data_IF_076142202336
#
_entry.id   IF_076142202336
#
_cell.length_a   1.000
_cell.length_b   1.000
_cell.length_c   1.000
_cell.angle_alpha   90.00
_cell.angle_beta   90.00
_cell.angle_gamma   90.00
#
_symmetry.space_group_name_H-M   'P 1'
#
loop_
_entity.id
_entity.type
_entity.pdbx_description
1 polymer ?
#
# COMPACT_ATOMS: atom_id res chain seq x y z
N UNK A 1 52.20 -15.65 12.54
CA UNK A 1 51.12 -15.02 13.16
C UNK A 1 50.04 -14.11 12.41
N UNK A 2 48.79 -15.12 12.14
CA UNK A 2 47.70 -14.36 11.58
C UNK A 2 46.30 -15.17 11.91
N UNK A 3 45.50 -15.52 12.64
CA UNK A 3 44.55 -16.09 13.41
C UNK A 3 43.76 -15.07 13.93
N UNK A 4 42.71 -14.34 13.50
CA UNK A 4 41.61 -13.77 14.02
C UNK A 4 40.42 -13.19 12.96
N UNK A 5 39.62 -13.71 12.68
CA UNK A 5 38.61 -13.27 11.46
C UNK A 5 37.37 -13.83 11.11
N UNK A 6 36.95 -15.11 12.22
CA UNK A 6 35.96 -15.64 11.99
C UNK A 6 35.05 -16.19 13.11
N UNK A 7 34.69 -15.03 14.27
CA UNK A 7 33.45 -15.56 15.63
C UNK A 7 32.36 -15.22 15.51
N UNK A 8 32.49 -14.03 14.19
CA UNK A 8 31.23 -12.45 14.43
C UNK A 8 30.38 -13.80 13.18
N UNK A 9 30.54 -14.14 12.15
CA UNK A 9 29.55 -14.60 11.41
C UNK A 9 29.05 -15.91 11.58
N UNK A 10 29.79 -16.61 12.40
CA UNK A 10 29.26 -18.19 12.79
C UNK A 10 28.38 -18.12 14.38
N UNK A 11 28.38 -16.96 15.13
CA UNK A 11 27.36 -16.30 15.98
C UNK A 11 25.69 -15.81 15.66
N UNK A 12 26.32 -14.76 14.40
CA UNK A 12 25.03 -14.52 13.83
C UNK A 12 24.32 -15.69 13.33
N UNK A 13 25.09 -16.20 12.24
CA UNK A 13 24.38 -17.53 11.68
C UNK A 13 23.53 -19.07 13.39
N UNK A 14 24.12 -18.48 14.06
CA UNK A 14 23.85 -19.23 14.99
C UNK A 14 22.21 -18.73 16.07
N UNK A 15 22.42 -17.43 15.82
CA UNK A 15 21.34 -16.94 16.50
C UNK A 15 19.78 -16.64 15.83
N UNK A 16 19.96 -16.81 14.46
CA UNK A 16 19.06 -16.74 13.36
C UNK A 16 18.61 -18.52 13.35
N UNK A 17 19.72 -19.14 13.86
CA UNK A 17 18.90 -20.25 13.98
C UNK A 17 17.96 -20.64 15.34
N UNK A 18 18.50 -19.93 15.95
CA UNK A 18 17.93 -20.04 17.64
C UNK A 18 16.58 -19.02 17.58
N UNK A 19 16.58 -18.21 16.65
CA UNK A 19 15.18 -17.78 16.21
C UNK A 19 14.30 -18.16 15.45
N UNK A 20 14.53 -19.25 14.73
CA UNK A 20 14.27 -19.79 13.33
C UNK A 20 13.17 -21.18 14.23
N UNK A 21 13.54 -21.75 15.26
CA UNK A 21 13.41 -22.91 15.97
C UNK A 21 12.01 -22.39 16.61
N UNK A 22 12.28 -21.26 16.88
CA UNK A 22 11.05 -20.31 17.70
C UNK A 22 10.01 -20.21 16.91
N UNK A 23 9.88 -19.44 15.69
CA UNK A 23 8.90 -18.98 15.24
C UNK A 23 8.36 -20.57 14.49
N UNK A 24 9.08 -21.84 14.27
CA UNK A 24 8.50 -23.03 13.80
C UNK A 24 7.78 -23.66 15.29
N UNK A 25 8.30 -23.77 16.48
CA UNK A 25 7.41 -24.11 17.43
C UNK A 25 6.04 -23.14 17.70
N UNK A 26 5.91 -21.86 17.69
CA UNK A 26 5.00 -21.18 17.11
C UNK A 26 3.66 -21.71 16.13
N UNK A 27 4.06 -22.01 15.05
CA UNK A 27 3.62 -22.08 13.37
C UNK A 27 3.01 -24.23 13.97
N UNK A 28 3.85 -24.47 14.79
CA UNK A 28 3.35 -25.69 15.20
C UNK A 28 2.52 -26.14 15.75
N UNK A 29 2.71 -24.99 17.45
CA UNK A 29 1.96 -25.38 18.71
C UNK A 29 0.67 -24.23 18.73
N UNK A 30 0.78 -23.24 18.13
CA UNK A 30 -0.12 -22.00 18.26
C UNK A 30 -1.37 -22.27 17.22
N UNK A 31 -0.84 -22.58 15.78
CA UNK A 31 -1.85 -22.03 14.71
C UNK A 31 -1.59 -22.87 13.61
N UNK A 32 -0.92 -24.24 13.46
CA UNK A 32 -1.23 -24.95 12.24
C UNK A 32 -2.70 -25.75 12.08
N UNK A 33 -2.89 -26.26 13.26
CA UNK A 33 -4.07 -27.03 13.20
C UNK A 33 -5.51 -26.10 12.89
N UNK A 34 -5.80 -25.10 13.47
CA UNK A 34 -7.21 -24.63 13.21
C UNK A 34 -7.20 -24.07 12.36
N UNK A 35 -6.10 -23.05 11.36
CA UNK A 35 -6.49 -23.08 10.25
C UNK A 35 -7.10 -23.81 9.16
N UNK A 36 -6.44 -25.27 9.03
CA UNK A 36 -7.31 -26.06 8.37
C UNK A 36 -8.35 -27.35 8.86
N UNK A 37 -8.33 -27.17 10.10
CA UNK A 37 -9.52 -27.42 10.66
C UNK A 37 -10.93 -26.40 10.32
N UNK A 38 -10.87 -25.21 10.22
CA UNK A 38 -11.55 -24.40 9.82
C UNK A 38 -12.19 -23.94 8.43
N UNK A 39 -10.85 -24.56 7.44
CA UNK A 39 -10.91 -24.20 6.04
C UNK A 39 -11.96 -25.31 5.50
N UNK A 40 -11.82 -26.91 6.21
CA UNK A 40 -12.49 -27.76 6.04
C UNK A 40 -13.99 -27.59 6.51
N UNK A 41 -14.07 -26.90 7.83
CA UNK A 41 -15.31 -26.60 8.06
C UNK A 41 -16.04 -25.71 7.60
N UNK A 42 -15.23 -24.65 6.92
CA UNK A 42 -16.16 -23.85 5.49
C UNK A 42 -16.06 -24.82 4.58
N UNK A 43 -15.45 -25.96 4.16
CA UNK A 43 -15.79 -26.33 3.05
C UNK A 43 -16.86 -27.38 2.72
N UNK A 44 -16.88 -28.04 4.32
CA UNK A 44 -18.04 -28.96 4.18
C UNK A 44 -19.68 -28.53 4.70
N UNK A 45 -20.03 -27.00 5.47
CA UNK A 45 -21.36 -26.73 4.98
C UNK A 45 -21.59 -26.03 3.89
N UNK A 46 -20.83 -26.08 2.45
CA UNK A 46 -21.46 -25.98 1.44
C UNK A 46 -22.58 -26.83 1.26
N UNK A 47 -24.21 -25.96 1.64
CA UNK A 47 -25.22 -25.84 1.37
C UNK A 47 -25.55 -25.89 0.01
N UNK A 48 -25.13 -26.12 -1.24
CA UNK A 48 -25.14 -26.21 -2.31
C UNK A 48 -26.56 -26.33 -2.80
N UNK A 49 -27.62 -26.76 -1.90
CA UNK A 49 -29.27 -26.74 -2.70
C UNK A 49 -30.25 -25.58 -2.21
N UNK A 50 -29.39 -24.51 -1.41
CA UNK A 50 -30.38 -23.81 -0.75
C UNK A 50 -30.00 -22.17 -1.42
N UNK A 51 -29.09 -22.47 -2.41
CA UNK A 51 -28.76 -21.11 -2.90
C UNK A 51 -29.10 -21.02 -4.36
N UNK A 52 -29.31 -22.28 -5.39
CA UNK A 52 -29.94 -22.39 -6.24
C UNK A 52 -31.75 -22.26 -6.22
N UNK A 53 -32.22 -22.47 -5.05
CA UNK A 53 -33.85 -22.02 -4.81
C UNK A 53 -33.96 -20.43 -4.75
N UNK A 54 -33.01 -19.88 -4.04
CA UNK A 54 -32.83 -18.26 -3.95
C UNK A 54 -33.07 -17.48 -5.01
N UNK A 55 -31.94 -18.14 -6.22
CA UNK A 55 -31.99 -17.49 -7.63
C UNK A 55 -33.26 -17.98 -8.58
N UNK A 56 -33.82 -18.61 -8.24
CA UNK A 56 -35.45 -18.73 -9.12
C UNK A 56 -37.04 -18.01 -8.03
N UNK A 57 -36.67 -17.03 -7.24
CA UNK A 57 -38.25 -16.87 -6.35
C UNK A 57 -37.76 -15.51 -5.97
N UNK A 58 -38.65 -14.69 -7.04
CA UNK A 58 -38.51 -12.98 -6.36
C UNK A 58 -37.85 -12.00 -6.43
N UNK A 59 -37.71 -11.21 -7.25
CA UNK A 59 -39.44 -10.20 -7.52
C UNK A 59 -39.64 -9.74 -6.30
N UNK A 60 -39.35 -8.86 -5.72
CA UNK A 60 -39.39 -7.65 -4.67
C UNK A 60 -39.71 -8.27 -3.17
N UNK A 61 -38.99 -7.51 -2.68
CA UNK A 61 -39.62 -7.28 -1.00
C UNK A 61 -38.44 -6.59 -0.15
N UNK A 62 -39.47 -5.18 -0.02
CA UNK A 62 -38.84 -4.05 0.55
C UNK A 62 -37.50 -4.26 1.67
N UNK A 63 -36.54 -3.31 1.00
CA UNK A 63 -35.23 -2.81 2.11
C UNK A 63 -35.93 -2.33 3.23
N UNK A 64 -36.45 -2.63 4.72
CA UNK A 64 -36.75 -1.88 5.90
C UNK A 64 -35.42 -1.35 6.41
N UNK A 65 -35.34 -0.08 6.61
CA UNK A 65 -34.60 0.73 7.29
C UNK A 65 -34.07 0.55 8.55
N UNK A 66 -32.58 -0.21 8.13
CA UNK A 66 -31.99 -0.30 10.09
C UNK A 66 -31.71 1.27 10.66
N UNK A 67 -32.47 1.22 11.59
CA UNK A 67 -32.39 2.27 12.43
C UNK A 67 -30.41 2.98 12.88
N UNK A 68 -30.01 4.06 12.69
CA UNK A 68 -29.72 5.20 13.15
C UNK A 68 -28.03 4.15 13.94
N UNK A 69 -26.73 4.29 12.98
CA UNK A 69 -25.63 4.38 13.37
C UNK A 69 -24.98 5.85 14.10
N UNK A 70 -25.64 6.12 14.61
CA UNK A 70 -25.10 7.91 15.50
C UNK A 70 -25.02 7.68 16.31
N UNK A 71 -24.43 6.80 17.49
CA UNK A 71 -23.75 6.89 18.65
C UNK A 71 -22.02 6.61 18.58
N UNK A 72 -21.90 5.29 17.64
CA UNK A 72 -20.86 4.89 17.41
C UNK A 72 -19.89 5.64 16.41
N UNK A 73 -20.64 6.55 15.64
CA UNK A 73 -19.77 7.73 14.83
C UNK A 73 -19.22 9.10 15.43
N UNK A 74 -20.17 9.09 16.38
CA UNK A 74 -19.99 10.45 17.37
C UNK A 74 -18.56 9.95 17.88
N UNK A 75 -18.87 8.90 18.62
CA UNK A 75 -17.68 8.05 19.66
C UNK A 75 -16.03 8.52 19.17
N UNK A 76 -16.01 7.66 17.87
CA UNK A 76 -15.10 8.02 16.39
C UNK A 76 -14.69 9.44 16.04
N UNK A 77 -15.61 9.89 16.49
CA UNK A 77 -15.24 11.63 15.96
C UNK A 77 -14.79 12.55 17.13
N UNK A 78 -15.12 12.08 18.24
CA UNK A 78 -14.57 12.40 19.65
C UNK A 78 -13.00 11.68 20.05
N UNK A 79 -13.20 10.82 19.51
CA UNK A 79 -11.68 10.04 19.56
C UNK A 79 -10.67 10.28 19.07
N UNK A 80 -11.41 10.80 17.66
CA UNK A 80 -10.39 11.44 16.23
C UNK A 80 -9.99 13.06 16.84
N UNK A 81 -11.06 13.33 17.58
CA UNK A 81 -10.72 15.27 17.88
C UNK A 81 -9.86 14.96 19.18
N UNK A 82 -9.63 14.32 19.88
CA UNK A 82 -8.69 13.98 21.24
C UNK A 82 -6.89 13.53 20.59
N UNK A 83 -7.16 12.56 19.25
CA UNK A 83 -5.77 12.20 19.05
C UNK A 83 -4.84 13.64 18.12
N UNK A 84 -5.77 14.36 17.38
CA UNK A 84 -5.26 15.91 16.87
C UNK A 84 -5.29 16.16 18.17
N UNK A 85 -6.02 16.77 19.17
CA UNK A 85 -5.78 17.62 20.10
C UNK A 85 -3.85 17.16 20.82
N UNK A 86 -3.90 16.02 20.96
CA UNK A 86 -2.74 15.93 21.40
C UNK A 86 -1.29 15.90 20.85
N UNK A 87 -1.71 15.63 19.34
CA UNK A 87 -0.79 16.23 18.39
C UNK A 87 -0.41 17.38 18.25
N UNK A 88 -1.56 18.11 18.34
CA UNK A 88 -0.90 19.45 18.28
C UNK A 88 -0.11 20.46 19.65
N UNK A 89 -0.76 19.53 20.82
CA UNK A 89 -0.04 20.24 22.06
C UNK A 89 1.42 19.59 21.85
N UNK A 90 2.02 18.54 21.34
CA UNK A 90 2.96 17.66 20.98
C UNK A 90 3.82 18.64 19.93
N UNK A 91 3.36 19.06 18.94
CA UNK A 91 4.20 20.18 18.06
C UNK A 91 4.33 21.39 18.51
N UNK A 92 3.47 22.24 19.74
CA UNK A 92 3.57 23.14 19.80
C UNK A 92 4.38 22.93 20.72
N UNK A 93 5.12 21.84 21.67
CA UNK A 93 6.02 21.49 22.34
C UNK A 93 7.85 21.40 21.68
N UNK A 94 7.70 21.49 20.70
CA UNK A 94 8.45 20.92 19.50
C UNK A 94 8.62 22.61 18.93
N UNK A 95 8.04 23.09 19.24
CA UNK A 95 7.91 24.50 18.63
C UNK A 95 7.05 25.02 17.26
N UNK A 96 6.57 24.49 16.94
CA UNK A 96 5.37 24.38 15.68
C UNK A 96 4.56 25.04 15.54
N UNK A 97 4.49 26.35 16.40
CA UNK A 97 3.57 27.25 16.60
C UNK A 97 2.79 27.60 15.78
N UNK A 98 3.90 28.01 14.10
CA UNK A 98 3.06 28.73 13.18
C UNK A 98 2.59 27.15 12.51
N UNK A 99 2.57 26.21 12.57
CA UNK A 99 2.17 25.12 11.76
C UNK A 99 0.43 25.13 12.72
N UNK A 100 0.60 24.78 14.10
CA UNK A 100 -0.64 24.43 14.76
C UNK A 100 -1.29 25.64 14.65
N UNK A 101 -1.36 27.44 14.57
CA UNK A 101 -2.15 28.05 14.24
C UNK A 101 -2.64 28.23 12.72
N UNK A 102 -1.90 27.29 11.50
CA UNK A 102 -2.33 27.48 10.40
C UNK A 102 -3.21 25.87 10.22
N UNK A 103 -2.99 24.83 10.76
CA UNK A 103 -3.75 23.74 10.74
C UNK A 103 -5.18 23.92 11.77
N UNK A 104 -5.18 24.69 12.83
CA UNK A 104 -6.91 24.85 13.41
C UNK A 104 -7.20 26.44 12.61
N UNK A 105 -6.87 26.96 11.64
CA UNK A 105 -7.50 28.06 10.81
C UNK A 105 -7.73 26.98 9.97
N UNK A 106 -7.42 26.24 8.83
CA UNK A 106 -7.77 25.07 8.12
C UNK A 106 -9.28 24.41 9.04
N UNK A 107 -9.06 23.87 10.18
CA UNK A 107 -10.10 23.61 10.76
C UNK A 107 -11.32 24.04 10.78
N UNK A 108 -11.43 25.16 11.54
CA UNK A 108 -11.80 26.01 11.73
C UNK A 108 -12.68 26.81 10.95
N UNK A 109 -11.73 27.41 10.25
CA UNK A 109 -12.39 28.82 8.83
C UNK A 109 -12.56 28.10 7.52
N UNK A 110 -11.87 26.68 7.40
CA UNK A 110 -12.12 26.05 6.33
C UNK A 110 -11.05 26.68 4.97
N UNK A 111 -10.22 27.41 5.64
CA UNK A 111 -8.70 28.17 4.66
C UNK A 111 -8.16 27.29 4.03
N UNK A 112 -8.20 27.28 2.67
CA UNK A 112 -7.11 25.46 2.10
C UNK A 112 -5.97 26.44 1.85
N UNK A 113 -5.98 27.92 1.85
CA UNK A 113 -4.35 28.28 1.56
C UNK A 113 -3.38 27.88 3.28
N UNK A 114 -4.81 28.07 4.53
CA UNK A 114 -3.82 27.89 5.94
C UNK A 114 -4.26 26.30 5.96
N UNK A 115 -4.45 25.52 5.31
CA UNK A 115 -3.92 23.97 5.17
C UNK A 115 -2.54 23.45 4.00
N UNK A 116 -2.58 24.61 3.16
CA UNK A 116 -1.41 24.02 2.22
C UNK A 116 -0.05 24.37 3.16
N UNK A 117 -0.27 25.53 3.79
CA UNK A 117 0.87 26.39 4.56
C UNK A 117 0.92 25.48 5.81
N UNK A 118 0.06 24.70 6.34
CA UNK A 118 0.23 23.50 7.09
C UNK A 118 1.11 22.20 6.96
N UNK A 119 1.11 21.84 5.72
CA UNK A 119 1.95 20.81 4.97
C UNK A 119 2.84 21.09 4.05
N UNK A 120 3.20 22.43 3.78
CA UNK A 120 4.62 23.28 3.48
C UNK A 120 5.59 22.81 4.93
N UNK A 121 4.88 23.38 5.68
CA UNK A 121 5.53 23.24 7.19
C UNK A 121 5.87 22.27 7.73
N UNK A 122 5.22 21.24 7.47
CA UNK A 122 5.54 19.76 7.75
C UNK A 122 6.89 19.20 7.02
N UNK A 123 6.43 19.70 5.49
CA UNK A 123 7.15 18.87 5.02
C UNK A 123 8.70 19.14 4.81
N UNK A 124 8.65 20.92 5.28
CA UNK A 124 9.97 21.40 5.62
C UNK A 124 10.81 19.96 6.60
N UNK A 125 9.59 19.95 7.62
CA UNK A 125 10.40 19.30 8.99
C UNK A 125 10.93 17.72 8.70
N UNK A 126 10.20 17.21 8.00
CA UNK A 126 10.09 15.77 6.99
C UNK A 126 11.08 15.64 6.54
N UNK A 127 11.75 16.82 5.71
CA UNK A 127 13.12 17.08 5.08
C UNK A 127 14.56 17.45 5.96
N UNK A 128 13.95 18.41 6.52
CA UNK A 128 15.08 18.81 7.41
C UNK A 128 16.67 17.94 7.94
N UNK A 129 16.36 16.47 8.46
CA UNK A 129 17.00 15.47 8.58
C UNK A 129 16.34 13.67 7.74
N UNK A 130 17.21 12.91 7.88
CA UNK A 130 17.02 12.12 7.54
C UNK A 130 15.71 11.17 7.75
N UNK A 131 15.11 10.27 6.79
CA UNK A 131 13.58 9.55 7.74
C UNK A 131 13.74 9.07 8.46
N UNK A 132 14.72 8.57 9.33
CA UNK A 132 14.92 7.99 11.00
C UNK A 132 15.14 8.73 11.80
N UNK A 133 15.05 10.01 11.72
CA UNK A 133 15.92 11.14 12.87
C UNK A 133 14.39 11.84 12.80
N UNK A 134 13.55 11.79 11.55
CA UNK A 134 12.35 12.78 12.37
C UNK A 134 11.33 12.47 12.89
N UNK A 135 11.18 13.69 13.99
CA UNK A 135 10.37 13.01 15.08
C UNK A 135 8.93 12.48 14.47
N UNK A 136 8.17 11.52 15.28
CA UNK A 136 7.11 11.00 14.84
C UNK A 136 6.16 12.30 14.60
N UNK A 137 5.73 12.85 15.63
CA UNK A 137 4.64 14.02 15.73
C UNK A 137 5.22 15.18 14.37
N UNK A 138 5.99 15.06 14.03
CA UNK A 138 5.86 15.96 12.33
C UNK A 138 5.39 14.95 11.50
N UNK A 139 5.11 13.69 11.55
CA UNK A 139 5.11 12.78 10.37
C UNK A 139 3.55 12.96 10.62
N UNK A 140 3.07 12.71 11.46
CA UNK A 140 1.62 12.51 12.08
C UNK A 140 0.97 13.94 11.38
N UNK A 141 1.53 15.10 11.93
CA UNK A 141 1.11 16.78 11.43
C UNK A 141 1.00 16.52 10.46
N UNK A 142 2.12 15.87 9.56
CA UNK A 142 2.18 15.91 7.56
C UNK A 142 0.80 15.47 6.96
N UNK A 143 0.33 14.20 7.78
CA UNK A 143 -0.72 13.28 7.59
C UNK A 143 -1.99 14.03 8.07
N UNK A 144 -2.04 14.98 9.07
CA UNK A 144 -3.41 15.53 9.61
C UNK A 144 -2.75 16.97 8.81
N UNK A 145 -1.70 17.44 8.24
CA UNK A 145 -2.83 19.35 7.03
C UNK A 145 -2.61 18.18 5.57
N UNK A 146 -2.68 16.55 5.17
CA UNK A 146 -2.71 16.22 4.38
C UNK A 146 -4.45 16.32 4.09
N UNK A 147 -4.98 15.57 5.16
CA UNK A 147 -6.21 15.40 5.21
C UNK A 147 -7.21 16.57 5.41
N UNK A 148 -6.42 17.64 5.68
CA UNK A 148 -7.41 18.98 5.77
C UNK A 148 -7.26 19.65 4.48
N UNK A 149 -6.01 19.62 4.00
CA UNK A 149 -5.85 19.82 2.10
C UNK A 149 -7.06 18.93 1.47
N UNK A 150 -7.29 17.43 1.67
CA UNK A 150 -8.31 17.20 0.95
C UNK A 150 -9.33 17.11 1.05
N UNK A 151 -9.62 17.90 2.55
CA UNK A 151 -11.23 17.72 2.75
C UNK A 151 -11.99 19.18 1.96
N UNK A 152 -10.67 20.27 1.77
CA UNK A 152 -11.14 21.44 1.82
C UNK A 152 -11.43 21.34 0.50
N UNK A 153 -10.44 20.79 -0.74
CA UNK A 153 -10.21 20.76 -2.28
C UNK A 153 -11.69 20.03 -2.40
N UNK A 154 -11.97 18.77 -2.06
CA UNK A 154 -13.17 18.34 -2.24
C UNK A 154 -14.52 19.12 -1.90
N UNK A 155 -14.78 19.93 -0.60
CA UNK A 155 -15.68 21.07 -0.80
C UNK A 155 -15.71 21.90 -1.70
N UNK A 156 -14.52 22.27 -2.29
CA UNK A 156 -14.11 23.50 -3.34
C UNK A 156 -15.12 23.01 -4.46
N UNK A 157 -15.52 21.77 -4.96
CA UNK A 157 -15.94 21.65 -6.34
C UNK A 157 -15.58 21.71 -7.21
N UNK A 158 -14.43 22.24 -7.46
CA UNK A 158 -13.34 22.02 -8.67
C UNK A 158 -13.46 20.71 -9.54
N UNK A 159 -13.29 20.33 -10.88
CA UNK A 159 -13.01 19.05 -11.55
C UNK A 159 -11.68 18.87 -11.22
N UNK A 160 -10.48 19.38 -10.76
CA UNK A 160 -9.16 19.21 -10.50
C UNK A 160 -9.42 18.63 -9.08
N UNK A 161 -10.32 19.49 -8.09
CA UNK A 161 -10.00 19.21 -6.69
C UNK A 161 -10.36 17.90 -5.92
N UNK A 162 -10.89 16.90 -6.96
CA UNK A 162 -11.01 15.46 -6.27
C UNK A 162 -9.33 14.62 -6.85
N UNK A 163 -8.79 14.56 -7.80
CA UNK A 163 -7.63 14.19 -7.83
C UNK A 163 -6.58 14.99 -7.19
N UNK A 164 -6.53 16.57 -6.85
CA UNK A 164 -5.70 17.35 -6.40
C UNK A 164 -5.78 16.56 -4.32
N UNK A 165 -7.05 16.07 -4.56
CA UNK A 165 -7.42 15.45 -2.71
C UNK A 165 -6.63 14.23 -2.80
N UNK A 166 -6.79 13.58 -3.56
CA UNK A 166 -6.28 11.84 -3.70
C UNK A 166 -5.13 11.93 -3.45
N UNK A 167 -4.35 12.94 -4.88
CA UNK A 167 -2.55 13.39 -4.25
C UNK A 167 -2.37 13.30 -2.90
N UNK A 168 -2.85 14.45 -2.40
CA UNK A 168 -2.88 14.92 -1.11
C UNK A 168 -2.69 13.61 -0.13
N UNK A 169 -3.84 12.99 -0.09
CA UNK A 169 -4.11 11.94 0.56
C UNK A 169 -3.00 10.77 0.45
N UNK A 170 -2.73 10.41 -0.70
CA UNK A 170 -1.34 9.90 -1.19
C UNK A 170 -0.41 9.94 -0.12
N UNK A 171 0.14 11.16 -0.48
CA UNK A 171 1.13 11.87 -0.01
C UNK A 171 1.01 11.78 1.85
N UNK A 172 -0.34 11.92 2.12
CA UNK A 172 0.37 11.79 3.68
C UNK A 172 0.07 10.40 3.64
N UNK A 173 -0.05 9.26 2.98
CA UNK A 173 0.26 7.73 3.52
C UNK A 173 1.62 7.34 3.13
N UNK A 174 2.22 8.32 2.53
CA UNK A 174 3.78 7.60 1.84
C UNK A 174 4.55 8.41 3.01
N UNK A 175 4.36 9.61 3.60
CA UNK A 175 5.27 10.67 4.02
C UNK A 175 4.80 10.61 5.82
N UNK A 176 3.48 10.23 5.69
CA UNK A 176 2.78 10.41 7.18
C UNK A 176 3.19 9.56 8.39
N UNK A 177 2.86 9.59 9.11
CA UNK A 177 2.56 8.77 10.11
C UNK A 177 1.54 7.85 10.84
N UNK A 178 1.31 7.07 11.10
CA UNK A 178 0.80 5.87 11.62
C UNK A 178 -0.93 6.34 12.10
N UNK A 179 -0.51 7.81 13.11
CA UNK A 179 -1.88 8.07 14.14
C UNK A 179 -3.05 8.19 13.47
N UNK A 180 -3.21 9.24 12.32
CA UNK A 180 -3.75 9.34 11.37
C UNK A 180 -4.20 8.36 9.92
N UNK A 181 -3.35 7.20 10.47
CA UNK A 181 -3.50 6.26 8.82
C UNK A 181 -4.99 5.34 8.71
N UNK A 182 -5.73 5.45 9.65
CA UNK A 182 -6.76 4.82 9.42
C UNK A 182 -8.23 5.76 8.85
N UNK A 183 -7.49 7.15 9.03
CA UNK A 183 -8.77 8.62 8.72
C UNK A 183 -8.64 8.71 7.23
N UNK A 184 -6.77 9.00 6.69
CA UNK A 184 -6.61 9.07 5.44
C UNK A 184 -7.39 7.80 4.59
N UNK A 185 -7.45 6.37 5.11
CA UNK A 185 -7.82 5.25 4.01
C UNK A 185 -9.07 5.63 3.90
N UNK A 186 -10.00 5.86 4.92
CA UNK A 186 -11.49 6.41 5.06
C UNK A 186 -11.68 7.76 3.90
N UNK A 187 -10.57 8.06 4.32
CA UNK A 187 -11.12 10.25 3.47
C UNK A 187 -10.45 9.43 1.78
N UNK A 188 -10.20 8.41 1.44
CA UNK A 188 -9.32 8.46 0.37
C UNK A 188 -10.93 7.09 -0.01
N UNK A 189 -11.65 6.49 0.44
CA UNK A 189 -12.24 5.39 0.41
C UNK A 189 -13.57 6.35 -0.23
N UNK A 190 -14.37 7.87 0.78
CA UNK A 190 -14.81 8.40 -0.12
C UNK A 190 -14.80 9.02 -1.21
N UNK A 191 -13.51 9.55 -1.30
CA UNK A 191 -13.07 10.36 -2.82
C UNK A 191 -13.15 9.27 -3.65
N UNK A 192 -13.18 8.27 -3.75
CA UNK A 192 -12.83 7.12 -4.80
C UNK A 192 -14.18 6.57 -4.99
N UNK A 193 -15.23 6.56 -3.90
CA UNK A 193 -16.80 6.08 -3.94
C UNK A 193 -17.34 7.30 -4.94
N UNK A 194 -16.95 8.70 -4.67
CA UNK A 194 -17.61 9.82 -5.68
C UNK A 194 -17.65 9.66 -6.85
N UNK A 195 -16.74 9.31 -7.22
CA UNK A 195 -15.93 8.90 -8.98
C UNK A 195 -17.33 8.14 -9.29
N UNK A 196 -17.45 7.36 -8.47
CA UNK A 196 -18.75 6.31 -9.16
C UNK A 196 -20.16 6.95 -9.09
N UNK A 197 -20.53 7.83 -8.30
CA UNK A 197 -21.14 8.18 -8.54
C UNK A 197 -21.72 9.56 -9.57
N UNK A 198 -20.44 10.07 -9.93
CA UNK A 198 -20.54 11.51 -10.81
C UNK A 198 -20.44 10.69 -12.49
N UNK A 199 -20.31 9.63 -13.01
CA UNK A 199 -20.76 9.14 -13.92
C UNK A 199 -22.58 8.75 -14.30
N UNK A 200 -22.79 8.82 -14.06
CA UNK A 200 -24.53 9.56 -14.20
C UNK A 200 -25.14 10.51 -15.28
N UNK A 201 -24.43 11.06 -15.46
CA UNK A 201 -24.73 12.15 -16.28
C UNK A 201 -23.88 12.57 -16.84
N UNK A 202 -23.42 12.81 -18.66
CA UNK A 202 -22.81 13.31 -19.82
C UNK A 202 -21.75 12.76 -19.77
N UNK A 203 -21.79 11.82 -21.15
CA UNK A 203 -21.05 11.77 -22.37
C UNK A 203 -20.64 12.78 -22.63
N UNK A 204 -19.29 12.74 -22.34
CA UNK A 204 -18.31 13.83 -22.80
C UNK A 204 -16.82 14.35 -22.43
N UNK A 205 -16.03 13.56 -23.35
CA UNK A 205 -15.00 13.22 -23.78
C UNK A 205 -13.91 14.15 -22.86
N UNK A 206 -13.10 13.08 -21.45
CA UNK A 206 -12.23 13.38 -21.33
C UNK A 206 -11.40 12.44 -22.55
N UNK A 207 -11.43 11.42 -23.13
CA UNK A 207 -10.36 10.68 -24.27
C UNK A 207 -9.59 11.61 -25.08
N UNK A 208 -9.35 12.83 -24.22
CA UNK A 208 -8.47 13.56 -25.40
C UNK A 208 -6.58 13.05 -25.70
N UNK A 209 -6.09 12.95 -23.85
CA UNK A 209 -4.72 12.72 -23.66
C UNK A 209 -4.32 11.57 -22.90
N UNK A 210 -5.07 10.48 -21.93
CA UNK A 210 -4.45 9.58 -22.01
C UNK A 210 -4.39 8.34 -22.37
N UNK A 211 -5.11 7.90 -24.01
CA UNK A 211 -5.86 7.50 -24.80
C UNK A 211 -4.80 6.96 -25.52
N UNK A 212 -3.94 7.56 -26.11
CA UNK A 212 -2.91 7.87 -27.10
C UNK A 212 -1.39 7.00 -26.29
N UNK A 213 -1.49 7.56 -24.51
CA UNK A 213 -0.01 7.13 -23.91
C UNK A 213 -0.73 5.27 -23.89
N UNK A 214 -1.74 4.77 -23.80
CA UNK A 214 -1.88 3.43 -23.34
C UNK A 214 -2.15 2.50 -24.20
N UNK A 215 -1.97 3.20 -25.57
CA UNK A 215 -1.43 2.38 -26.78
C UNK A 215 -0.32 2.17 -26.81
N UNK A 216 0.66 3.37 -26.87
CA UNK A 216 2.37 3.37 -26.57
C UNK A 216 2.56 2.59 -25.70
N UNK A 217 1.96 2.06 -24.41
CA UNK A 217 2.29 1.62 -22.95
C UNK A 217 2.16 -0.17 -23.57
N UNK A 218 0.92 -0.07 -23.88
CA UNK A 218 0.39 -1.54 -24.51
C UNK A 218 1.90 -2.39 -25.49
N UNK A 219 1.95 -1.60 -26.81
CA UNK A 219 2.94 -1.71 -27.70
C UNK A 219 4.39 -1.99 -26.79
N UNK A 220 4.63 -1.33 -25.69
CA UNK A 220 6.25 -1.44 -25.07
C UNK A 220 5.70 -3.06 -24.23
N UNK A 221 4.69 -3.48 -23.51
CA UNK A 221 4.57 -4.46 -23.05
C UNK A 221 4.27 -5.58 -23.42
N UNK A 222 3.96 -5.63 -25.08
CA UNK A 222 3.89 -6.76 -26.20
C UNK A 222 5.07 -6.94 -26.91
N UNK A 223 6.27 -6.03 -27.18
CA UNK A 223 7.22 -6.39 -27.41
C UNK A 223 8.41 -7.46 -26.56
N UNK A 224 8.07 -8.67 -27.35
CA UNK A 224 8.96 -9.03 -26.97
C UNK A 224 10.16 -8.72 -27.11
N UNK A 225 11.17 -8.74 -25.70
CA UNK A 225 12.85 -8.53 -25.95
C UNK A 225 13.31 -9.63 -26.29
N UNK A 226 14.06 -9.55 -27.12
CA UNK A 226 15.40 -10.64 -27.21
C UNK A 226 16.20 -10.77 -26.12
N UNK A 227 16.46 -12.42 -25.91
CA UNK A 227 17.12 -12.07 -24.42
C UNK A 227 18.69 -12.39 -24.80
N UNK A 228 19.17 -12.31 -26.46
CA UNK A 228 20.59 -11.60 -26.28
C UNK A 228 20.75 -9.99 -26.04
N UNK A 229 18.79 -9.50 -25.98
CA UNK A 229 19.12 -7.95 -25.88
C UNK A 229 19.46 -7.78 -24.58
N UNK A 230 18.63 -8.14 -23.85
CA UNK A 230 18.67 -8.30 -22.27
C UNK A 230 20.17 -8.50 -21.72
N UNK A 231 20.36 -9.39 -22.37
CA UNK A 231 22.13 -10.32 -21.69
C UNK A 231 23.13 -8.64 -21.55
N UNK A 232 23.03 -8.11 -23.00
CA UNK A 232 23.62 -6.41 -23.22
C UNK A 232 23.71 -5.45 -21.81
N UNK A 233 22.28 -5.64 -21.30
CA UNK A 233 21.85 -4.42 -20.40
C UNK A 233 22.20 -5.23 -19.21
N UNK A 234 22.39 -6.26 -18.51
CA UNK A 234 22.85 -6.89 -17.61
C UNK A 234 24.46 -6.90 -17.30
N UNK A 235 24.29 -6.86 -15.83
CA UNK A 235 26.12 -7.12 -15.30
C UNK A 235 26.67 -8.02 -15.31
N UNK A 236 27.76 -8.60 -15.64
CA UNK A 236 28.57 -9.34 -15.57
C UNK A 236 28.64 -10.76 -15.07
N UNK A 237 27.97 -11.76 -15.50
CA UNK A 237 27.54 -12.46 -14.62
C UNK A 237 26.33 -13.05 -14.05
N UNK A 238 25.75 -11.84 -14.09
CA UNK A 238 24.44 -11.99 -13.87
C UNK A 238 23.68 -13.11 -14.25
N UNK A 239 23.80 -14.15 -14.50
CA UNK A 239 22.89 -15.32 -14.81
C UNK A 239 23.84 -16.41 -15.12
N UNK A 240 25.21 -16.11 -14.37
CA UNK A 240 25.52 -17.23 -13.99
C UNK A 240 25.68 -18.40 -12.75
N UNK A 241 24.54 -17.86 -12.24
CA UNK A 241 24.20 -18.75 -11.05
C UNK A 241 23.89 -20.23 -11.63
N UNK A 242 23.71 -21.04 -10.44
CA UNK A 242 23.02 -22.28 -10.56
C UNK A 242 21.21 -22.22 -10.64
N UNK A 243 20.84 -22.85 -11.82
CA UNK A 243 19.77 -22.88 -12.28
C UNK A 243 19.03 -23.10 -10.94
N UNK A 244 17.95 -22.55 -10.32
CA UNK A 244 16.85 -22.82 -8.99
C UNK A 244 15.91 -23.98 -9.53
N UNK A 245 15.72 -24.77 -8.87
CA UNK A 245 14.63 -26.05 -9.05
C UNK A 245 13.32 -25.57 -9.08
N UNK A 246 12.45 -26.25 -10.22
CA UNK A 246 11.08 -25.99 -9.68
C UNK A 246 10.19 -26.90 -9.37
N UNK A 247 9.33 -26.77 -8.72
CA UNK A 247 8.58 -27.73 -8.14
C UNK A 247 6.86 -27.74 -8.49
N UNK A 248 5.93 -28.40 -8.79
CA UNK A 248 5.01 -28.09 -8.73
C UNK A 248 4.12 -29.18 -7.62
N UNK A 249 3.35 -28.67 -6.79
CA UNK A 249 2.46 -29.85 -6.13
C UNK A 249 3.27 -30.25 -5.06
N UNK A 250 4.12 -29.24 -4.08
CA UNK A 250 4.76 -29.84 -2.83
C UNK A 250 3.76 -29.46 -1.70
N UNK A 251 4.25 -30.79 -1.35
CA UNK A 251 3.42 -31.10 0.82
C UNK A 251 4.12 -29.66 1.39
N UNK A 252 3.06 -29.22 2.60
CA UNK A 252 3.90 -27.89 3.25
C UNK A 252 5.30 -28.80 3.96
N UNK A 253 4.92 -29.97 4.44
CA UNK A 253 5.91 -30.63 5.36
C UNK A 253 7.59 -30.89 4.84
N UNK A 254 7.19 -30.96 3.28
CA UNK A 254 8.29 -31.29 2.23
C UNK A 254 9.06 -30.00 2.10
N UNK A 255 7.93 -29.06 1.45
CA UNK A 255 8.56 -27.40 1.80
C UNK A 255 9.78 -26.71 2.65
N UNK A 256 8.92 -27.10 3.93
CA UNK A 256 9.43 -27.06 5.24
C UNK A 256 11.18 -27.34 5.01
N UNK A 257 10.71 -28.87 5.36
CA UNK A 257 12.19 -29.99 5.57
C UNK A 257 13.64 -29.51 4.38
N UNK A 258 12.97 -29.62 2.68
CA UNK A 258 13.90 -29.61 1.98
C UNK A 258 14.14 -28.43 1.29
N UNK A 259 13.49 -27.28 1.80
CA UNK A 259 13.85 -26.19 1.48
C UNK A 259 13.94 -24.68 1.95
N UNK A 260 12.59 -24.37 3.33
CA UNK A 260 12.77 -24.03 3.83
C UNK A 260 13.62 -23.83 5.09
N UNK A 261 13.76 -25.16 6.13
CA UNK A 261 14.82 -24.78 6.87
C UNK A 261 16.30 -25.09 6.42
N UNK A 262 16.60 -25.57 5.34
CA UNK A 262 18.04 -25.64 4.27
C UNK A 262 18.10 -24.50 3.89
N UNK A 263 17.28 -23.46 3.69
CA UNK A 263 17.67 -22.22 2.73
C UNK A 263 17.74 -22.01 1.71
N UNK A 264 17.35 -23.40 0.85
CA UNK A 264 17.26 -23.46 -0.63
C UNK A 264 16.42 -22.55 -1.52
N UNK A 265 16.72 -22.05 -2.33
CA UNK A 265 15.29 -21.63 -3.04
C UNK A 265 14.98 -22.47 -3.55
N UNK A 266 13.72 -22.60 -3.77
CA UNK A 266 12.85 -22.77 -4.81
C UNK A 266 12.14 -22.56 -5.81
N UNK A 267 11.78 -22.43 -6.87
CA UNK A 267 10.29 -21.71 -7.67
C UNK A 267 9.09 -22.63 -7.69
N UNK A 268 8.09 -22.35 -6.54
CA UNK A 268 6.84 -23.16 -6.79
C UNK A 268 5.87 -22.95 -7.92
N UNK A 269 5.38 -23.49 -8.58
CA UNK A 269 4.50 -23.76 -10.17
C UNK A 269 3.02 -23.99 -9.82
N UNK A 270 1.95 -23.44 -10.49
CA UNK A 270 1.06 -24.03 -10.43
C UNK A 270 0.16 -23.49 -9.41
N UNK A 271 1.32 -22.84 -8.40
CA UNK A 271 -0.17 -22.58 -6.62
C UNK A 271 -1.02 -21.07 -7.27
N UNK A 272 0.00 -20.11 -7.92
CA UNK A 272 -0.87 -18.70 -8.27
C UNK A 272 -1.61 -18.70 -9.42
N UNK A 273 -2.00 -19.88 -10.37
CA UNK A 273 -2.01 -20.17 -11.60
C UNK A 273 -3.52 -19.76 -12.09
N UNK A 274 -4.22 -19.56 -11.08
CA UNK A 274 -6.00 -19.41 -11.00
C UNK A 274 -6.04 -18.10 -10.33
N UNK A 275 -4.98 -16.85 -10.03
CA UNK A 275 -5.20 -16.24 -9.49
C UNK A 275 -5.80 -15.13 -10.33
N UNK A 276 -6.62 -14.13 -9.90
CA UNK A 276 -7.61 -12.96 -11.36
C UNK A 276 -6.26 -12.19 -11.59
N UNK A 277 -4.85 -11.81 -11.06
CA UNK A 277 -4.09 -11.17 -11.23
C UNK A 277 -3.52 -11.56 -12.79
N UNK A 278 -3.62 -12.75 -13.18
CA UNK A 278 -3.07 -13.53 -14.17
C UNK A 278 -3.64 -13.05 -15.43
N UNK A 279 -4.78 -12.86 -15.17
CA UNK A 279 -5.48 -12.11 -16.75
C UNK A 279 -6.17 -10.88 -16.40
N UNK A 280 -6.35 -10.39 -14.91
CA UNK A 280 -6.66 -8.35 -15.33
C UNK A 280 -5.87 -7.68 -15.17
N UNK A 281 -4.27 -7.89 -14.43
CA UNK A 281 -3.33 -7.00 -14.47
C UNK A 281 -3.10 -7.31 -15.89
N UNK A 282 -2.76 -8.04 -17.07
CA UNK A 282 -2.46 -7.89 -18.34
C UNK A 282 -3.54 -6.47 -18.91
N UNK A 283 -4.60 -6.58 -18.71
CA UNK A 283 -5.37 -5.77 -19.04
C UNK A 283 -4.47 -3.93 -18.35
N UNK A 284 -3.93 -3.24 -19.08
CA UNK A 284 -3.73 -1.76 -18.52
C UNK A 284 -4.55 -0.77 -18.43
N UNK A 285 -5.91 -1.23 -18.97
CA UNK A 285 -6.82 -0.66 -19.47
C UNK A 285 -7.94 -0.34 -17.66
N UNK A 286 -7.52 -1.60 -16.82
CA UNK A 286 -7.82 -2.23 -16.33
C UNK A 286 -7.10 -1.68 -14.81
N UNK A 287 -5.99 -1.66 -14.72
CA UNK A 287 -4.63 -1.18 -14.31
C UNK A 287 -5.18 0.71 -13.69
N UNK A 288 -5.47 1.43 -14.93
CA UNK A 288 -5.63 2.40 -14.80
C UNK A 288 -6.85 2.76 -14.62
N UNK A 289 -8.01 2.03 -14.67
CA UNK A 289 -9.55 2.54 -13.97
C UNK A 289 -9.27 2.25 -12.78
N UNK A 290 -8.56 1.13 -11.62
CA UNK A 290 -8.18 0.65 -10.94
C UNK A 290 -7.33 1.67 -9.62
N UNK A 291 -6.32 2.14 -10.16
CA UNK A 291 -5.58 3.05 -9.51
C UNK A 291 -5.02 4.22 -10.73
N UNK A 292 -4.99 4.56 -11.51
CA UNK A 292 -4.52 5.42 -12.34
C UNK A 292 -4.06 6.94 -11.63
N UNK A 293 -5.81 7.17 -10.77
CA UNK A 293 -5.81 8.23 -10.08
C UNK A 293 -4.49 8.19 -8.76
N UNK A 294 -4.06 7.47 -8.45
CA UNK A 294 -3.07 7.16 -7.39
C UNK A 294 -1.87 7.72 -7.52
N UNK A 295 -1.71 8.10 -6.71
CA UNK A 295 0.17 8.44 -6.34
C UNK A 295 0.80 7.39 -5.43
N UNK A 296 2.04 7.37 -6.26
CA UNK A 296 3.23 5.78 -5.61
C UNK A 296 4.25 6.37 -6.45
N UNK A 297 5.34 5.97 -4.98
CA UNK A 297 6.54 6.01 -4.89
C UNK A 297 7.09 5.22 -6.30
N UNK A 298 8.16 5.91 -7.02
CA UNK A 298 8.78 5.35 -7.88
C UNK A 298 10.48 5.64 -7.74
N UNK A 299 10.41 3.71 -7.59
CA UNK A 299 12.46 4.15 -7.22
C UNK A 299 13.07 4.19 -8.77
N UNK A 300 14.01 4.97 -8.96
CA UNK A 300 14.97 5.53 -10.08
C UNK A 300 16.47 4.72 -9.78
N UNK A 301 16.47 4.19 -10.75
CA UNK A 301 17.59 3.41 -10.36
C UNK A 301 18.50 3.67 -11.65
N UNK A 302 20.13 4.40 -11.28
CA UNK A 302 20.75 4.47 -11.75
C UNK A 302 21.70 3.65 -12.38
N UNK A 303 21.64 2.53 -12.93
CA UNK A 303 22.59 1.38 -13.20
C UNK A 303 23.98 1.98 -13.47
N UNK A 304 24.70 2.54 -12.74
CA UNK A 304 26.43 2.75 -13.13
C UNK A 304 27.05 1.79 -13.47
N UNK A 305 27.22 1.32 -14.48
CA UNK A 305 28.23 0.28 -14.81
C UNK A 305 29.77 -0.04 -14.36
N UNK A 306 29.83 0.87 -14.39
CA UNK A 306 31.33 0.88 -13.69
C UNK A 306 31.83 1.04 -12.33
N UNK A 307 30.69 1.52 -11.22
CA UNK A 307 30.90 1.86 -9.85
C UNK A 307 29.99 1.09 -8.98
N UNK A 308 30.27 0.44 -7.81
CA UNK A 308 30.20 -0.02 -6.61
C UNK A 308 29.39 0.77 -5.80
N UNK A 309 28.70 1.67 -6.82
CA UNK A 309 27.69 2.90 -5.56
C UNK A 309 26.82 2.93 -6.40
N UNK A 310 25.35 1.96 -6.02
CA UNK A 310 24.30 2.46 -6.38
C UNK A 310 23.45 3.72 -5.57
N UNK A 311 23.74 4.51 -5.90
CA UNK A 311 22.63 5.45 -5.22
C UNK A 311 21.30 5.48 -5.71
N UNK A 312 20.20 4.83 -4.43
CA UNK A 312 19.00 5.13 -4.60
C UNK A 312 18.51 6.37 -4.48
N UNK A 313 17.64 7.23 -5.68
CA UNK A 313 16.92 8.33 -5.68
C UNK A 313 15.24 7.76 -5.57
N UNK A 314 14.68 8.27 -4.74
CA UNK A 314 13.45 7.33 -4.62
C UNK A 314 12.53 9.18 -5.01
N UNK A 315 12.48 8.95 -6.41
CA UNK A 315 11.11 10.39 -6.76
C UNK A 315 9.31 10.08 -6.44
N UNK A 316 8.93 11.13 -5.74
CA UNK A 316 7.82 10.98 -5.70
C UNK A 316 7.27 11.90 -6.83
N UNK A 317 6.61 11.65 -7.41
CA UNK A 317 5.49 12.14 -8.76
C UNK A 317 4.30 12.05 -8.68
#
# INVERSE_FOLDING_TARGET
>A
MATGGEPRAAAAAAEGGEKRAALLREITEEGGFAFVASAEKAAADGDLRAAEAARESGVGAGWHACPRSEPRAAAAAAEGGEKRAALLREITEEGGFAFVASAEKAAADGDLRAAEAAREMAWEQLHACPRSEVGRAWRDAYALACLHVAALRVAGGGGDGRRAALRALDMGLIMGGDLLRAELEEAIARVVADRSRGCGGGGGDGAGENGADVEKWMEGLTRKRDLADVLKVLPVKSLSCKQIERRSCIFLEAFIRDYFLCESPVILSGYIDHWPARTKWKDIRYLERIAGDRTVPVELLVANVNSSSSGLVMLLF
#
